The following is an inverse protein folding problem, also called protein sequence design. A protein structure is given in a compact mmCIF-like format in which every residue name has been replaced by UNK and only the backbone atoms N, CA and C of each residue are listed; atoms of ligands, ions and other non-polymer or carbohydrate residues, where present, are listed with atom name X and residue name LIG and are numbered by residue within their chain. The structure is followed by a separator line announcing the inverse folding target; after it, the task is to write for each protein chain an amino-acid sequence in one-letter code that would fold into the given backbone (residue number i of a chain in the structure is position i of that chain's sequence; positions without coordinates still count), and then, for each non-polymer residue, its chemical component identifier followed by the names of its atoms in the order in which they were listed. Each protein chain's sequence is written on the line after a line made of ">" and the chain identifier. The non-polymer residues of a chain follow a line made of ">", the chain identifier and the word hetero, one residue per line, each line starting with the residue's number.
data_IF_559082080723
#
_entry.id   IF_559082080723
#
_cell.length_a   1.000
_cell.length_b   1.000
_cell.length_c   1.000
_cell.angle_alpha   90.00
_cell.angle_beta   90.00
_cell.angle_gamma   90.00
#
_symmetry.space_group_name_H-M   'P 1'
#
loop_
_entity.id
_entity.type
_entity.pdbx_description
1 polymer ?
#
# COMPACT_ATOMS: atom_id res chain seq x y z
N UNK A 1 -17.30 -6.42 -36.27
CA UNK A 1 -17.17 -6.63 -35.06
C UNK A 1 -16.23 -6.57 -34.32
N UNK A 2 -15.12 -6.45 -35.04
CA UNK A 2 -13.89 -5.95 -34.59
C UNK A 2 -13.78 -4.93 -33.92
N UNK A 3 -14.20 -3.80 -34.63
CA UNK A 3 -14.63 -1.97 -34.09
C UNK A 3 -15.12 -2.11 -32.44
N UNK A 4 -16.56 -3.21 -32.60
CA UNK A 4 -16.46 -2.77 -31.37
C UNK A 4 -16.35 -3.47 -30.15
N UNK A 5 -15.79 -4.59 -30.42
CA UNK A 5 -14.56 -4.89 -29.29
C UNK A 5 -13.49 -4.03 -28.94
N UNK A 6 -12.80 -3.72 -30.09
CA UNK A 6 -12.11 -2.30 -29.65
C UNK A 6 -12.43 -1.47 -28.90
N UNK A 7 -13.60 -0.84 -29.44
CA UNK A 7 -14.15 0.31 -28.49
C UNK A 7 -14.26 -0.01 -26.84
N UNK A 8 -15.17 -1.11 -26.83
CA UNK A 8 -15.45 -1.57 -25.34
C UNK A 8 -13.88 -2.29 -24.45
N UNK A 9 -12.57 -1.99 -25.10
CA UNK A 9 -11.16 -2.59 -24.92
C UNK A 9 -11.05 -1.07 -24.35
N UNK A 10 -11.29 0.40 -25.34
CA UNK A 10 -10.41 1.61 -24.89
C UNK A 10 -11.49 1.99 -23.88
N UNK A 11 -12.71 2.09 -23.88
CA UNK A 11 -13.53 2.15 -22.75
C UNK A 11 -13.29 2.06 -21.63
N UNK A 12 -13.08 0.31 -21.20
CA UNK A 12 -12.52 -0.01 -20.04
C UNK A 12 -11.07 0.71 -19.55
N UNK A 13 -9.57 0.26 -20.34
CA UNK A 13 -9.01 1.03 -20.31
C UNK A 13 -8.71 2.20 -19.60
N UNK A 14 -9.80 3.37 -19.93
CA UNK A 14 -10.03 5.28 -19.67
C UNK A 14 -10.46 4.57 -18.42
N UNK A 15 -11.50 3.68 -18.17
CA UNK A 15 -12.05 3.53 -16.60
C UNK A 15 -11.21 3.60 -15.74
N UNK A 16 -10.33 2.42 -16.19
CA UNK A 16 -9.30 2.08 -15.24
C UNK A 16 -8.12 3.40 -14.68
N UNK A 17 -7.87 3.77 -16.05
CA UNK A 17 -6.99 4.97 -15.76
C UNK A 17 -7.73 5.96 -14.88
N UNK A 18 -9.20 6.63 -15.12
CA UNK A 18 -10.23 7.58 -14.54
C UNK A 18 -10.44 6.92 -13.03
N UNK A 19 -10.68 5.94 -12.52
CA UNK A 19 -10.96 5.29 -11.53
C UNK A 19 -9.27 5.57 -10.37
N UNK A 20 -8.10 5.29 -11.19
CA UNK A 20 -6.54 5.52 -10.49
C UNK A 20 -6.29 6.60 -10.10
N UNK A 21 -6.41 7.66 -11.30
CA UNK A 21 -6.52 8.90 -10.88
C UNK A 21 -7.72 9.50 -10.00
N UNK A 22 -8.44 9.02 -10.67
CA UNK A 22 -9.94 9.51 -9.53
C UNK A 22 -9.38 9.15 -7.77
N UNK A 23 -9.21 7.99 -7.78
CA UNK A 23 -8.85 7.49 -6.14
C UNK A 23 -7.31 8.31 -5.91
N UNK A 24 -6.19 8.57 -6.42
CA UNK A 24 -5.35 8.96 -6.23
C UNK A 24 -5.35 10.45 -5.91
N UNK A 25 -6.17 11.32 -6.64
CA UNK A 25 -5.77 12.40 -6.90
C UNK A 25 -7.00 13.14 -6.30
N UNK A 26 -8.17 12.47 -5.62
CA UNK A 26 -9.60 13.09 -5.39
C UNK A 26 -10.55 13.79 -6.75
N UNK A 27 -10.02 13.62 -7.57
CA UNK A 27 -11.03 13.61 -9.08
C UNK A 27 -12.61 13.06 -8.54
N UNK A 28 -13.35 13.57 -8.05
CA UNK A 28 -14.85 13.13 -7.71
C UNK A 28 -15.74 12.54 -8.95
N UNK A 29 -15.27 13.31 -10.03
CA UNK A 29 -15.67 13.48 -11.18
C UNK A 29 -15.34 12.10 -12.57
N UNK A 30 -14.07 11.89 -12.29
CA UNK A 30 -13.48 11.07 -13.05
C UNK A 30 -13.75 9.82 -12.89
N UNK A 31 -13.63 9.74 -11.02
CA UNK A 31 -13.80 8.75 -10.19
C UNK A 31 -15.52 8.59 -10.22
N UNK A 32 -16.96 9.38 -10.08
CA UNK A 32 -18.02 8.96 -10.64
C UNK A 32 -18.17 7.86 -11.29
N UNK A 33 -17.64 8.74 -12.92
CA UNK A 33 -17.46 8.12 -14.36
C UNK A 33 -17.35 6.39 -14.10
N UNK A 34 -16.06 6.32 -13.46
CA UNK A 34 -15.50 5.02 -14.02
C UNK A 34 -16.10 4.35 -13.34
N UNK A 35 -16.93 4.50 -11.79
CA UNK A 35 -17.58 3.49 -11.25
C UNK A 35 -18.96 3.50 -12.12
N UNK A 36 -19.52 4.24 -12.78
CA UNK A 36 -21.27 3.68 -13.16
C UNK A 36 -19.97 3.06 -14.98
N UNK A 37 -19.55 3.12 -15.01
CA UNK A 37 -18.35 2.29 -16.30
C UNK A 37 -18.71 1.07 -15.61
N UNK A 38 -17.84 0.95 -15.04
CA UNK A 38 -17.66 -0.37 -14.30
C UNK A 38 -19.34 -1.59 -13.66
N UNK A 39 -20.07 -0.37 -13.01
CA UNK A 39 -21.20 -1.10 -12.74
C UNK A 39 -22.21 -1.56 -13.92
N UNK A 40 -22.13 -0.75 -14.77
CA UNK A 40 -22.74 -0.89 -16.27
C UNK A 40 -22.03 -2.50 -17.00
N UNK A 41 -20.76 -2.71 -17.19
CA UNK A 41 -19.75 -3.63 -17.59
C UNK A 41 -20.14 -4.71 -16.36
N UNK A 42 -20.88 -4.46 -15.06
CA UNK A 42 -20.97 -5.74 -14.35
C UNK A 42 -19.77 -6.15 -13.68
N UNK A 43 -18.46 -5.56 -13.66
CA UNK A 43 -17.59 -5.80 -13.45
C UNK A 43 -17.23 -4.48 -12.14
N UNK A 44 -17.68 -3.90 -11.22
CA UNK A 44 -17.58 -3.10 -10.28
C UNK A 44 -16.83 -3.33 -9.14
N UNK A 45 -17.52 -4.31 -8.46
CA UNK A 45 -16.86 -5.12 -7.65
C UNK A 45 -15.17 -5.66 -7.78
N UNK A 46 -14.66 -6.74 -8.86
CA UNK A 46 -13.70 -6.89 -9.31
C UNK A 46 -12.89 -5.88 -9.80
N UNK A 47 -12.88 -4.45 -10.15
CA UNK A 47 -12.29 -3.51 -10.08
C UNK A 47 -11.65 -2.56 -8.13
N UNK A 48 -13.35 -2.95 -7.67
CA UNK A 48 -12.82 -2.14 -6.55
C UNK A 48 -11.84 -3.17 -5.39
N UNK A 49 -12.02 -4.55 -5.89
CA UNK A 49 -11.21 -5.14 -4.96
C UNK A 49 -9.84 -4.89 -5.53
N UNK A 50 -9.31 -4.53 -7.08
CA UNK A 50 -8.13 -4.63 -7.48
C UNK A 50 -7.62 -3.03 -6.88
N UNK A 51 -8.37 -2.09 -6.93
CA UNK A 51 -7.52 -0.62 -6.11
C UNK A 51 -7.34 -0.99 -5.05
N UNK A 52 -8.40 -1.69 -3.97
CA UNK A 52 -7.92 -1.57 -2.56
C UNK A 52 -6.65 -2.74 -2.44
N UNK A 53 -6.43 -3.46 -3.35
CA UNK A 53 -5.01 -3.97 -3.38
C UNK A 53 -4.08 -3.80 -3.52
N UNK A 54 -4.29 -2.44 -4.99
CA UNK A 54 -3.20 -1.51 -5.25
C UNK A 54 -2.77 -0.60 -4.06
N UNK A 55 -3.54 -0.60 -3.25
CA UNK A 55 -3.68 0.90 -2.18
C UNK A 55 -2.75 0.14 -1.32
N UNK A 56 -3.08 -1.51 -0.51
CA UNK A 56 -2.37 -1.78 0.34
C UNK A 56 -0.83 -2.49 -0.07
N UNK A 57 -0.90 -2.74 -1.47
CA UNK A 57 0.63 -2.56 -2.09
C UNK A 57 1.37 -1.62 -1.62
N UNK A 58 1.04 -0.14 -1.91
CA UNK A 58 1.93 1.11 -1.97
C UNK A 58 2.30 0.89 -0.47
N UNK A 59 1.05 0.75 0.50
CA UNK A 59 1.73 1.00 2.35
C UNK A 59 2.63 -0.03 1.92
N UNK A 60 2.54 -1.52 1.64
CA UNK A 60 3.33 -2.55 2.17
C UNK A 60 5.11 -2.67 1.17
N UNK A 61 4.85 -1.56 0.61
CA UNK A 61 5.94 -1.33 -0.10
C UNK A 61 6.78 -0.08 0.73
N UNK A 62 6.61 0.81 1.59
CA UNK A 62 6.99 1.86 2.53
C UNK A 62 8.14 1.54 3.13
N UNK A 63 9.27 2.30 2.62
CA UNK A 63 10.54 1.48 3.62
C UNK A 63 10.27 1.42 5.54
N UNK A 64 10.50 0.75 5.85
CA UNK A 64 10.65 1.13 6.95
C UNK A 64 12.25 0.36 7.83
N UNK A 65 12.79 1.90 7.79
CA UNK A 65 14.41 1.72 8.17
C UNK A 65 14.36 0.97 9.66
N UNK A 66 15.54 0.12 9.90
CA UNK A 66 16.05 -0.08 11.41
C UNK A 66 16.50 0.99 12.01
N UNK A 67 16.85 0.61 13.22
CA UNK A 67 17.90 2.01 14.19
C UNK A 67 17.56 3.32 14.32
N UNK A 68 18.31 4.60 14.70
CA UNK A 68 17.86 5.22 15.08
C UNK A 68 17.17 5.92 13.87
N UNK A 69 16.90 6.18 12.67
CA UNK A 69 15.69 6.56 11.86
C UNK A 69 14.61 5.82 12.14
N UNK A 70 13.94 4.47 12.99
CA UNK A 70 13.00 3.84 12.88
C UNK A 70 11.81 4.69 13.09
N UNK A 71 11.72 5.33 14.50
CA UNK A 71 10.25 6.09 14.62
C UNK A 71 10.34 7.48 13.00
N UNK A 72 10.93 8.14 13.01
CA UNK A 72 11.05 8.50 11.59
C UNK A 72 10.17 8.12 10.43
N UNK A 73 10.92 6.64 10.23
CA UNK A 73 10.21 5.87 9.33
C UNK A 73 8.73 5.37 9.91
N UNK A 74 8.68 5.37 10.60
CA UNK A 74 7.58 4.66 11.51
C UNK A 74 5.79 5.67 11.22
N UNK A 75 6.86 7.06 11.60
CA UNK A 75 5.56 8.10 11.02
C UNK A 75 5.45 8.18 10.19
N UNK A 76 6.15 7.80 8.87
CA UNK A 76 6.06 8.60 7.27
C UNK A 76 5.26 7.06 7.10
N UNK A 77 5.60 5.50 7.41
CA UNK A 77 4.54 4.50 7.12
C UNK A 77 3.06 5.03 7.68
N UNK A 78 2.83 5.65 8.62
CA UNK A 78 1.63 5.71 9.24
C UNK A 78 0.93 6.84 8.35
N UNK A 79 1.25 7.80 7.91
CA UNK A 79 1.35 9.04 7.30
C UNK A 79 0.73 8.09 6.03
N UNK A 80 1.50 7.73 5.60
CA UNK A 80 0.93 6.76 4.10
C UNK A 80 -0.23 5.96 4.46
N UNK A 81 -0.26 5.21 5.61
CA UNK A 81 -1.24 4.04 6.05
C UNK A 81 -2.79 5.42 6.02
N UNK A 82 -2.85 6.51 6.51
CA UNK A 82 -3.95 7.13 6.53
C UNK A 82 -4.54 7.87 5.55
N UNK A 83 -3.23 8.16 4.38
CA UNK A 83 -3.68 8.58 3.22
C UNK A 83 -4.23 7.42 2.38
N UNK A 84 -4.05 6.09 2.53
CA UNK A 84 -4.62 5.24 1.86
C UNK A 84 -6.08 5.04 2.36
N UNK A 85 -6.20 5.12 3.83
CA UNK A 85 -7.55 4.86 4.23
C UNK A 85 -8.29 5.77 3.95
N UNK A 86 -7.78 7.28 3.85
CA UNK A 86 -9.10 8.05 3.67
C UNK A 86 -9.87 8.21 1.61
N UNK A 87 -8.49 7.48 1.23
CA UNK A 87 -8.75 7.58 -0.31
C UNK A 87 -10.05 6.18 -0.38
N UNK A 88 -9.68 5.03 0.23
CA UNK A 88 -10.51 4.06 0.36
C UNK A 88 -11.86 4.62 1.04
N UNK A 89 -12.33 5.32 2.13
CA UNK A 89 -13.15 5.49 2.74
C UNK A 89 -13.93 6.51 1.75
N UNK A 90 -13.28 7.81 1.00
CA UNK A 90 -13.62 8.22 -0.29
C UNK A 90 -14.80 7.42 -1.00
N UNK A 91 -13.99 6.79 -1.89
CA UNK A 91 -14.35 6.00 -2.66
C UNK A 91 -15.72 5.23 -2.01
N UNK A 92 -15.45 4.46 -0.92
CA UNK A 92 -16.43 3.86 0.00
C UNK A 92 -18.16 4.81 -0.05
N UNK A 93 -17.67 5.94 0.41
CA UNK A 93 -18.95 6.64 0.94
C UNK A 93 -19.56 7.61 -0.77
N UNK A 94 -19.17 7.40 -1.63
CA UNK A 94 -19.43 7.46 -3.19
C UNK A 94 -19.63 6.08 -3.92
N UNK A 95 -19.54 5.32 -3.43
CA UNK A 95 -20.41 3.71 -3.53
C UNK A 95 -21.81 3.43 -2.93
N UNK A 96 -21.55 4.11 -1.70
CA UNK A 96 -23.07 4.19 -0.84
C UNK A 96 -23.54 4.81 -1.39
N UNK A 97 -23.29 6.46 -1.50
CA UNK A 97 -24.57 7.58 -1.99
C UNK A 97 -24.57 7.28 -3.25
N UNK A 98 -24.07 6.83 -4.47
CA UNK A 98 -24.46 6.16 -5.71
C UNK A 98 -25.69 5.42 -5.97
N UNK A 99 -26.44 5.86 -6.49
CA UNK A 99 -27.35 4.41 -7.54
C UNK A 99 -27.75 5.26 -8.99
N UNK A 100 -27.84 3.75 -9.54
CA UNK A 100 -27.83 3.52 -11.18
C UNK A 100 -29.13 4.44 -11.27
N UNK A 101 -29.03 5.67 -12.66
CA UNK A 101 -30.21 6.12 -12.85
C UNK A 101 -31.43 5.29 -14.04
N UNK A 102 -30.79 4.26 -14.28
CA UNK A 102 -31.75 3.25 -15.06
C UNK A 102 -32.38 2.40 -14.19
N UNK A 103 -31.68 1.47 -13.38
CA UNK A 103 -31.73 0.53 -13.06
C UNK A 103 -32.44 0.65 -11.34
N UNK A 104 -32.27 1.94 -10.96
CA UNK A 104 -32.21 2.32 -9.62
C UNK A 104 -31.52 1.17 -8.08
N UNK A 105 -30.40 0.33 -9.10
CA UNK A 105 -29.62 -0.18 -8.40
C UNK A 105 -28.63 0.56 -7.53
N UNK A 106 -28.56 0.62 -6.18
CA UNK A 106 -27.43 0.78 -5.82
C UNK A 106 -25.78 0.02 -6.15
N UNK A 107 -24.51 1.16 -6.04
CA UNK A 107 -23.99 0.65 -6.24
C UNK A 107 -23.40 -0.43 -5.11
N UNK A 108 -23.39 -0.16 -3.93
CA UNK A 108 -23.99 -0.98 -2.35
C UNK A 108 -24.21 -2.05 -2.78
N UNK A 109 -25.58 -2.42 -3.28
CA UNK A 109 -25.93 -4.03 -3.58
C UNK A 109 -25.18 -4.73 -4.41
N UNK A 110 -23.76 -4.57 -4.73
CA UNK A 110 -22.86 -4.82 -5.42
C UNK A 110 -21.83 -5.52 -4.78
N UNK A 111 -22.00 -4.82 -3.59
CA UNK A 111 -20.70 -5.06 -2.26
C UNK A 111 -21.50 -5.99 -1.61
N UNK A 112 -22.87 -5.80 -1.80
CA UNK A 112 -23.72 -6.86 -0.66
C UNK A 112 -23.49 -8.15 -1.54
N UNK A 113 -23.66 -8.00 -2.28
CA UNK A 113 -23.90 -9.43 -3.04
C UNK A 113 -22.91 -10.38 -2.66
N UNK A 114 -21.45 -10.27 -2.81
CA UNK A 114 -20.43 -10.78 -2.53
C UNK A 114 -20.07 -10.50 -1.00
N UNK A 115 -20.78 -10.26 -0.11
CA UNK A 115 -20.82 -10.42 1.64
C UNK A 115 -20.39 -9.13 2.04
N UNK A 116 -20.06 -8.14 1.38
CA UNK A 116 -19.20 -7.03 1.78
C UNK A 116 -20.02 -6.04 1.92
N UNK A 117 -20.18 -5.76 3.27
CA UNK A 117 -20.36 -4.11 3.75
C UNK A 117 -20.57 -2.67 3.55
N UNK A 118 -18.71 -3.05 3.18
CA UNK A 118 -17.93 -1.74 3.57
C UNK A 118 -17.00 -2.08 2.62
N UNK A 119 -16.31 -0.83 1.29
CA UNK A 119 -15.34 -0.99 1.11
C UNK A 119 -14.45 -0.73 2.37
N UNK A 120 -14.80 0.15 3.18
CA UNK A 120 -13.33 0.37 4.69
C UNK A 120 -13.25 -0.88 5.24
N UNK A 121 -14.59 -1.47 5.33
CA UNK A 121 -14.13 -2.64 6.40
C UNK A 121 -13.43 -3.88 5.17
N UNK A 122 -13.96 -3.65 4.39
CA UNK A 122 -13.22 -4.94 3.66
C UNK A 122 -11.16 -4.48 3.73
N UNK A 123 -11.15 -3.65 3.38
CA UNK A 123 -9.96 -2.66 3.52
C UNK A 123 -9.01 -3.07 4.34
N UNK A 124 -9.33 -3.01 5.55
CA UNK A 124 -9.23 -3.45 7.02
C UNK A 124 -8.65 -4.73 7.30
N UNK A 125 -10.32 -5.36 6.93
CA UNK A 125 -9.85 -7.43 6.70
C UNK A 125 -8.62 -7.47 6.19
N UNK A 126 -8.18 -7.10 5.20
CA UNK A 126 -7.01 -7.51 4.21
C UNK A 126 -5.91 -6.83 4.88
N UNK A 127 -6.14 -6.37 5.25
CA UNK A 127 -4.79 -4.86 5.92
C UNK A 127 -4.37 -5.92 6.98
N UNK A 128 -5.14 -6.45 8.09
CA UNK A 128 -5.17 -7.24 8.94
C UNK A 128 -4.38 -9.15 8.42
N UNK A 129 -5.06 -9.37 7.62
CA UNK A 129 -4.89 -10.52 7.43
C UNK A 129 -3.08 -10.38 6.46
N UNK A 130 -2.67 -9.29 6.42
CA UNK A 130 -1.72 -8.79 5.62
C UNK A 130 -0.21 -8.68 7.15
N UNK A 131 -1.38 -8.33 8.56
CA UNK A 131 -0.23 -7.70 9.35
C UNK A 131 0.71 -8.99 9.99
N UNK A 132 -0.31 -10.51 9.56
CA UNK A 132 0.65 -11.11 10.03
C UNK A 132 1.89 -11.39 9.00
N UNK A 133 1.83 -11.03 7.82
CA UNK A 133 3.06 -11.35 6.89
C UNK A 133 4.01 -9.98 7.60
N UNK A 134 3.53 -8.28 7.26
CA UNK A 134 4.07 -7.40 7.94
C UNK A 134 4.53 -8.00 9.60
N UNK A 135 4.46 -8.77 10.60
CA UNK A 135 5.00 -9.05 11.96
C UNK A 135 5.91 -9.90 11.47
N UNK A 136 5.84 -10.92 10.47
CA UNK A 136 6.92 -12.02 10.37
C UNK A 136 7.95 -11.07 9.73
N UNK A 137 7.80 -9.86 8.96
CA UNK A 137 9.00 -9.60 8.20
C UNK A 137 9.54 -8.56 8.99
N UNK A 138 9.03 -7.98 10.06
CA UNK A 138 9.65 -7.39 10.90
C UNK A 138 10.38 -7.89 11.98
N UNK A 139 9.71 -9.30 12.27
CA UNK A 139 10.75 -10.56 12.70
C UNK A 139 11.39 -11.41 12.11
N UNK A 140 11.86 -11.40 10.82
CA UNK A 140 12.87 -11.51 9.95
C UNK A 140 14.26 -10.52 9.87
N UNK A 141 13.21 -9.37 10.03
CA UNK A 141 14.52 -8.60 9.65
C UNK A 141 15.20 -8.09 11.16
N UNK A 142 14.13 -8.24 12.03
CA UNK A 142 14.61 -8.40 13.39
C UNK A 142 16.02 -9.29 14.03
N UNK A 143 15.67 -10.31 13.01
CA UNK A 143 16.88 -11.08 13.23
C UNK A 143 17.89 -11.48 12.42
N UNK A 144 17.46 -10.40 11.54
CA UNK A 144 18.79 -10.19 10.11
C UNK A 144 19.63 -9.28 10.67
N UNK A 145 19.16 -8.41 11.96
CA UNK A 145 20.39 -7.45 12.62
C UNK A 145 20.67 -7.60 13.48
N UNK A 146 20.11 -8.58 14.63
CA UNK A 146 20.94 -9.43 15.16
C UNK A 146 21.56 -10.37 14.94
N UNK A 147 21.48 -11.02 13.79
CA UNK A 147 23.24 -11.58 13.11
C UNK A 147 24.24 -11.06 12.63
N UNK A 148 23.59 -9.48 11.92
CA UNK A 148 24.52 -8.68 11.66
C UNK A 148 25.35 -8.26 12.72
N UNK A 149 25.03 -7.79 14.02
CA UNK A 149 25.48 -7.61 15.19
C UNK A 149 26.88 -8.53 15.48
N UNK A 150 26.12 -9.87 15.49
CA UNK A 150 26.41 -10.95 16.44
C UNK A 150 27.64 -11.20 15.51
N UNK A 151 27.86 -11.24 14.56
CA UNK A 151 28.53 -11.48 13.67
C UNK A 151 29.70 -10.39 13.23
N UNK A 152 29.72 -8.91 13.62
CA UNK A 152 30.44 -8.20 14.09
C UNK A 152 31.32 -7.73 15.14
N UNK A 153 30.11 -8.14 16.16
CA UNK A 153 31.10 -8.77 17.84
C UNK A 153 32.01 -9.53 17.42
N UNK A 154 31.32 -10.72 17.16
CA UNK A 154 32.81 -11.64 16.55
C UNK A 154 33.67 -11.60 15.70
N UNK A 155 33.72 -10.34 14.65
CA UNK A 155 34.61 -10.37 14.06
C UNK A 155 36.23 -9.30 15.02
N UNK A 156 35.40 -8.31 16.08
CA UNK A 156 35.95 -7.64 16.56
C UNK A 156 36.67 -8.35 17.41
N UNK A 157 36.08 -9.77 18.40
CA UNK A 157 36.76 -10.36 19.49
C UNK A 157 37.80 -11.20 18.35
N UNK A 158 37.59 -11.51 17.46
CA UNK A 158 38.82 -12.70 16.04
C UNK A 158 39.90 -11.17 16.13
N UNK A 159 39.43 -9.96 15.85
CA UNK A 159 40.66 -8.92 16.10
C UNK A 159 41.44 -8.39 17.60
N UNK A 160 40.85 -8.72 18.23
CA UNK A 160 41.73 -9.02 19.28
C UNK A 160 41.80 -7.36 20.01
N UNK A 161 40.70 -6.62 19.48
CA UNK A 161 41.32 -5.34 19.94
C UNK A 161 39.90 -5.14 20.80
N UNK A 162 40.48 -4.47 22.27
CA UNK A 162 39.64 -3.87 23.48
C UNK A 162 39.81 -2.70 23.25
N UNK A 163 39.59 -1.79 22.83
CA UNK A 163 39.73 -0.66 22.85
C UNK A 163 38.56 -0.02 22.16
N UNK A 164 37.89 1.04 22.34
CA UNK A 164 36.70 1.18 22.23
C UNK A 164 36.31 2.26 21.30
N UNK A 165 37.54 2.82 20.56
CA UNK A 165 37.79 3.84 19.76
C UNK A 165 37.88 3.24 18.50
N UNK A 166 37.70 1.86 17.92
CA UNK A 166 37.31 1.34 16.84
C UNK A 166 35.99 1.36 16.65
N UNK A 167 34.95 0.82 17.71
CA UNK A 167 33.90 1.03 17.45
C UNK A 167 33.04 2.26 17.26
N UNK A 168 33.74 3.59 17.80
CA UNK A 168 33.47 4.77 16.66
C UNK A 168 33.74 5.08 15.84
N UNK A 169 34.58 4.31 15.25
CA UNK A 169 35.27 4.79 14.09
C UNK A 169 34.33 3.53 12.99
N UNK A 170 33.76 2.44 13.38
CA UNK A 170 33.26 1.71 12.49
C UNK A 170 31.53 2.56 12.31
N UNK A 171 31.01 3.26 13.38
CA UNK A 171 29.70 3.95 13.59
C UNK A 171 29.74 5.34 12.42
N UNK A 172 31.18 5.73 12.66
CA UNK A 172 31.09 6.63 11.51
C UNK A 172 31.34 6.68 10.15
N UNK A 173 32.18 5.88 9.64
CA UNK A 173 31.91 4.86 8.93
C UNK A 173 30.41 4.23 8.14
N UNK A 174 29.80 3.28 9.12
CA UNK A 174 28.42 3.09 8.78
C UNK A 174 27.37 4.32 8.18
N UNK A 175 27.79 5.46 9.31
CA UNK A 175 26.71 6.64 8.93
C UNK A 175 27.06 7.10 7.61
N UNK A 176 28.97 6.95 7.44
CA UNK A 176 28.82 7.50 5.74
C UNK A 176 29.00 6.63 4.63
N UNK A 177 28.73 5.61 4.70
CA UNK A 177 28.10 4.49 4.06
C UNK A 177 26.57 4.18 3.72
N UNK A 178 25.88 4.68 4.84
CA UNK A 178 24.26 5.00 5.02
C UNK A 178 23.66 6.08 4.27
N UNK A 179 24.57 7.00 4.08
CA UNK A 179 24.17 8.62 3.22
C UNK A 179 24.78 8.47 1.89
N UNK A 180 25.43 7.48 1.14
CA UNK A 180 25.91 7.42 0.18
C UNK A 180 26.77 8.50 -0.57
N UNK A 181 28.03 8.35 0.33
CA UNK A 181 28.97 9.75 0.04
C UNK A 181 30.23 8.39 0.30
N UNK A 182 30.65 8.00 -0.89
CA UNK A 182 31.82 7.47 -1.37
C UNK A 182 32.93 8.68 -1.20
N UNK A 183 33.88 7.87 -0.77
CA UNK A 183 35.76 8.82 -0.34
C UNK A 183 35.82 8.56 -1.90
#
# INVERSE_FOLDING_TARGET
>A
VLWIRDCGIRVRRQSEEDLKTGVRQGNQIALSVALQVFFNLQSLWPQLKKVSAELLEEFAQAPLPAGACFHQGLEVNLQVLVAQTMRVHLLDELVQAKSDPLTHRSFQSVLEADGVASLTAYFWNEAGGHEHGLAQQMQQRQEQICAATATEAQACKAAGSTEPTVAFRAMTKMELRLKGVDE
#
